data_IF_784232947033
#
_entry.id   IF_784232947033
#
_cell.length_a   1.000
_cell.length_b   1.000
_cell.length_c   1.000
_cell.angle_alpha   90.00
_cell.angle_beta   90.00
_cell.angle_gamma   90.00
#
_symmetry.space_group_name_H-M   'P 1'
#
loop_
_entity.id
_entity.type
_entity.pdbx_description
1 polymer ?
#
# COMPACT_ATOMS: atom_id res chain seq x y z
N UNK A 1 -30.72 3.46 16.60
CA UNK A 1 -30.29 3.46 15.64
C UNK A 1 -29.28 2.79 15.95
N UNK A 2 -28.30 1.58 15.19
CA UNK A 2 -27.27 0.66 15.07
C UNK A 2 -26.38 1.82 13.80
N UNK A 3 -25.77 2.97 14.31
CA UNK A 3 -25.22 3.53 12.84
C UNK A 3 -24.57 2.86 11.92
N UNK A 4 -24.24 3.31 11.12
CA UNK A 4 -23.10 2.49 9.77
C UNK A 4 -21.65 2.66 10.20
N UNK A 5 -21.81 4.05 11.15
CA UNK A 5 -20.35 4.26 11.56
C UNK A 5 -19.81 2.87 12.42
N UNK A 6 -20.91 2.50 13.45
CA UNK A 6 -20.79 1.25 13.91
C UNK A 6 -20.12 0.17 13.45
N UNK A 7 -20.48 -0.09 12.26
CA UNK A 7 -20.08 -1.35 11.24
C UNK A 7 -18.76 -0.83 10.69
N UNK A 8 -18.67 0.11 10.06
CA UNK A 8 -17.53 0.54 10.04
C UNK A 8 -15.77 0.27 11.20
N UNK A 9 -16.07 0.95 12.22
CA UNK A 9 -15.58 0.66 13.63
C UNK A 9 -15.37 -0.86 13.65
N UNK A 10 -16.09 -1.72 13.72
CA UNK A 10 -16.31 -3.21 13.68
C UNK A 10 -15.10 -3.86 13.02
N UNK A 11 -15.59 -3.45 11.64
CA UNK A 11 -14.62 -4.26 10.47
C UNK A 11 -13.31 -3.34 10.62
N UNK A 12 -12.44 -2.28 11.19
CA UNK A 12 -11.64 -1.86 11.29
C UNK A 12 -10.77 -2.26 12.38
N UNK A 13 -11.46 -2.73 13.57
CA UNK A 13 -10.92 -3.31 14.84
C UNK A 13 -10.60 -5.00 14.25
N UNK A 14 -11.33 -5.08 13.32
CA UNK A 14 -11.02 -6.81 13.13
C UNK A 14 -9.46 -5.96 11.99
N UNK A 15 -9.53 -5.56 10.96
CA UNK A 15 -8.21 -5.71 10.58
C UNK A 15 -6.98 -5.30 11.86
N UNK A 16 -6.94 -4.30 12.78
CA UNK A 16 -6.12 -4.03 13.38
C UNK A 16 -5.56 -5.19 14.26
N UNK A 17 -6.46 -5.77 14.97
CA UNK A 17 -6.71 -6.71 15.98
C UNK A 17 -5.69 -8.03 15.41
N UNK A 18 -5.79 -8.16 13.99
CA UNK A 18 -4.94 -9.52 13.63
C UNK A 18 -3.72 -9.34 13.82
N UNK A 19 -2.55 -10.41 14.13
CA UNK A 19 -1.01 -10.31 14.01
C UNK A 19 -0.06 -10.12 12.70
N UNK A 20 -1.02 -10.47 11.67
CA UNK A 20 -0.52 -10.26 10.63
C UNK A 20 -0.86 -9.05 9.97
N UNK A 21 -1.73 -8.35 10.16
CA UNK A 21 -1.63 -6.64 10.43
C UNK A 21 -0.25 -5.92 11.04
N UNK A 22 -0.33 -6.20 12.30
CA UNK A 22 1.27 -5.50 12.97
C UNK A 22 2.31 -6.36 12.27
N UNK A 23 2.31 -7.58 11.90
CA UNK A 23 3.22 -7.89 10.81
C UNK A 23 3.76 -6.69 9.82
N UNK A 24 2.94 -6.37 9.33
CA UNK A 24 2.80 -5.82 8.13
C UNK A 24 3.03 -4.51 8.24
N UNK A 25 2.87 -4.01 9.33
CA UNK A 25 3.47 -2.34 9.97
C UNK A 25 5.21 -2.85 10.19
N UNK A 26 5.53 -3.43 10.82
CA UNK A 26 6.70 -3.92 11.16
C UNK A 26 7.70 -4.28 10.22
N UNK A 27 7.09 -4.65 9.45
CA UNK A 27 7.88 -5.46 8.02
C UNK A 27 8.13 -4.23 7.02
N UNK A 28 7.35 -3.10 6.95
CA UNK A 28 7.09 -2.01 6.50
C UNK A 28 8.33 -1.17 7.16
N UNK A 29 8.59 -1.12 8.64
CA UNK A 29 9.64 -0.12 9.23
C UNK A 29 10.90 -0.69 9.13
N UNK A 30 11.39 -2.74 8.92
CA UNK A 30 12.27 -3.33 9.34
C UNK A 30 12.72 -3.20 7.69
N UNK A 31 11.68 -3.41 6.28
CA UNK A 31 12.56 -2.57 5.12
C UNK A 31 13.04 -1.52 5.22
N UNK A 32 12.11 -0.45 5.38
CA UNK A 32 12.78 0.86 5.26
C UNK A 32 13.83 1.08 6.03
N UNK A 33 13.76 0.50 6.76
CA UNK A 33 15.05 0.48 7.39
C UNK A 33 16.92 -0.10 7.21
N UNK A 34 16.69 -1.59 6.70
CA UNK A 34 17.26 -2.26 6.10
C UNK A 34 17.55 -1.90 4.67
N UNK A 35 16.86 -1.36 4.06
CA UNK A 35 17.60 -0.98 2.48
C UNK A 35 17.97 0.60 2.70
N UNK A 36 17.47 1.59 4.02
CA UNK A 36 18.29 2.53 4.43
C UNK A 36 19.65 2.18 4.52
N UNK A 37 19.86 1.30 5.50
CA UNK A 37 21.29 1.01 5.91
C UNK A 37 22.47 0.31 4.75
N UNK A 38 21.55 -0.13 3.70
CA UNK A 38 22.19 -0.64 2.61
C UNK A 38 23.04 0.69 1.89
N UNK A 39 21.70 1.16 1.58
CA UNK A 39 22.08 2.56 1.14
C UNK A 39 23.12 3.45 1.25
N UNK A 40 22.85 3.36 2.81
CA UNK A 40 24.09 4.13 3.64
C UNK A 40 25.44 3.28 3.61
N UNK A 41 25.84 1.73 3.43
CA UNK A 41 26.93 1.56 3.19
C UNK A 41 27.59 1.58 1.29
N UNK A 42 26.41 2.24 0.83
CA UNK A 42 27.22 2.15 -0.78
C UNK A 42 27.95 3.68 -1.03
N UNK A 43 29.49 3.65 -1.10
CA UNK A 43 29.77 4.86 -1.04
C UNK A 43 30.00 5.13 -2.55
N UNK A 44 29.39 5.42 -3.21
CA UNK A 44 29.35 6.22 -4.42
C UNK A 44 29.74 7.24 -4.68
N UNK A 45 29.98 7.84 -5.37
CA UNK A 45 30.60 9.32 -5.82
C UNK A 45 30.16 9.97 -5.49
N UNK A 46 28.47 10.24 -5.85
CA UNK A 46 27.68 11.22 -5.07
C UNK A 46 27.02 10.90 -3.76
N UNK A 47 27.22 11.77 -2.66
CA UNK A 47 26.74 10.82 -1.25
C UNK A 47 24.74 11.44 -1.22
N UNK A 48 24.54 10.18 -1.26
CA UNK A 48 22.83 10.12 -1.07
C UNK A 48 22.78 11.33 -0.11
N UNK A 49 21.47 12.38 -0.22
CA UNK A 49 21.19 13.46 0.93
C UNK A 49 20.16 12.39 1.35
N UNK A 50 19.43 12.99 2.01
CA UNK A 50 18.44 12.40 3.15
C UNK A 50 16.78 12.63 1.72
N UNK A 51 16.45 13.47 1.25
CA UNK A 51 15.65 13.26 0.37
C UNK A 51 15.60 12.24 -0.77
N UNK A 52 16.85 12.66 -1.38
CA UNK A 52 17.30 10.81 -2.01
C UNK A 52 16.92 9.99 -2.00
N UNK A 53 17.62 9.44 -0.63
CA UNK A 53 17.09 8.22 -0.31
C UNK A 53 15.53 7.89 0.45
N UNK A 54 15.11 9.34 0.60
CA UNK A 54 13.27 8.57 0.58
C UNK A 54 13.05 8.99 -0.69
N UNK A 55 13.47 9.48 -1.75
CA UNK A 55 12.94 9.07 -3.20
C UNK A 55 13.21 7.47 -3.67
N UNK A 56 14.24 7.02 -3.44
CA UNK A 56 14.87 5.72 -3.54
C UNK A 56 14.11 4.59 -2.87
N UNK A 57 14.06 4.91 -1.34
CA UNK A 57 13.46 4.08 -0.83
C UNK A 57 11.91 3.80 -1.25
N UNK A 58 11.16 4.69 -1.66
CA UNK A 58 10.24 4.72 -2.24
C UNK A 58 9.77 3.45 -3.54
N UNK A 59 10.87 3.01 -3.81
CA UNK A 59 10.46 1.94 -4.35
C UNK A 59 9.83 0.71 -3.66
N UNK A 60 10.37 0.35 -2.27
CA UNK A 60 9.47 -0.27 -1.20
C UNK A 60 8.16 -0.22 -1.07
N UNK A 61 7.48 1.18 -1.81
CA UNK A 61 5.90 1.04 -1.60
C UNK A 61 4.78 -0.01 -2.66
N UNK A 62 6.35 -0.87 -2.87
CA UNK A 62 5.60 -2.47 -3.66
C UNK A 62 4.70 -3.36 -2.61
N UNK A 63 5.92 -3.09 -1.43
CA UNK A 63 4.74 -4.01 -0.14
C UNK A 63 3.48 -3.21 -0.36
N UNK A 64 3.61 -2.00 0.48
CA UNK A 64 2.36 -1.59 0.70
C UNK A 64 1.38 -1.61 0.05
N UNK A 65 1.17 -1.89 -1.56
CA UNK A 65 0.49 -2.66 -2.34
C UNK A 65 -0.01 -4.04 -2.02
N UNK A 66 1.02 -4.85 -2.07
CA UNK A 66 0.64 -6.22 -1.41
C UNK A 66 -0.20 -6.64 -0.05
N UNK A 67 0.35 -5.88 0.80
CA UNK A 67 -0.43 -6.28 2.07
C UNK A 67 -1.49 -5.48 1.73
N UNK A 68 -1.78 -4.61 1.40
CA UNK A 68 -3.13 -3.87 0.68
C UNK A 68 -3.99 -4.52 0.27
N UNK A 69 -3.72 -5.62 -0.53
CA UNK A 69 -4.29 -6.50 -1.58
C UNK A 69 -4.80 -7.89 -1.09
N UNK A 70 -3.65 -8.13 -0.52
CA UNK A 70 -4.26 -9.26 0.49
C UNK A 70 -4.96 -8.60 1.71
N UNK A 71 -5.10 -8.06 2.30
CA UNK A 71 -6.06 -7.17 3.64
C UNK A 71 -7.65 -7.37 2.69
N UNK A 72 -7.06 -7.01 0.87
CA UNK A 72 -9.10 -6.37 0.46
C UNK A 72 -9.72 -8.04 0.16
N UNK A 73 -8.95 -8.37 -0.14
CA UNK A 73 -8.75 -10.13 -0.58
C UNK A 73 -9.03 -10.93 0.24
N UNK A 74 -8.76 -10.79 1.90
CA UNK A 74 -9.61 -11.49 2.77
C UNK A 74 -10.68 -11.13 3.52
N UNK A 75 -11.20 -9.68 3.66
CA UNK A 75 -11.95 -9.38 4.60
C UNK A 75 -13.47 -9.53 3.75
N UNK A 76 -13.43 -10.22 2.70
CA UNK A 76 -14.68 -10.40 1.80
C UNK A 76 -14.52 -12.39 2.04
N UNK A 77 -13.39 -12.60 1.68
CA UNK A 77 -12.83 -14.37 1.03
C UNK A 77 -13.49 -15.12 2.43
N UNK A 78 -12.92 -14.38 3.61
CA UNK A 78 -12.46 -15.40 4.99
C UNK A 78 -14.77 -15.64 5.71
N UNK A 79 -15.25 -14.54 5.37
CA UNK A 79 -16.31 -14.32 5.82
C UNK A 79 -17.33 -15.84 4.87
N UNK A 80 -17.29 -15.78 3.55
CA UNK A 80 -17.57 -16.51 3.23
C UNK A 80 -17.72 -18.35 3.62
N UNK A 81 -15.76 -18.40 3.71
CA UNK A 81 -15.56 -19.60 4.50
C UNK A 81 -15.69 -19.66 5.45
N UNK A 82 -15.69 -18.75 6.69
CA UNK A 82 -16.42 -19.31 8.17
C UNK A 82 -17.77 -19.40 8.00
N UNK A 83 -18.94 -18.91 7.27
CA UNK A 83 -20.07 -19.22 7.15
C UNK A 83 -20.85 -17.75 8.14
N UNK A 84 -19.93 -16.72 8.70
CA UNK A 84 -20.16 -15.76 9.53
C UNK A 84 -21.38 -15.25 8.90
N UNK A 85 -21.50 -15.32 7.76
CA UNK A 85 -22.55 -14.23 6.84
C UNK A 85 -23.96 -14.85 7.48
N UNK A 86 -23.68 -16.45 8.00
CA UNK A 86 -25.44 -16.61 8.55
C UNK A 86 -25.90 -15.83 9.75
N UNK A 87 -24.87 -15.49 10.60
CA UNK A 87 -24.78 -14.77 11.80
C UNK A 87 -25.30 -13.59 11.73
N UNK A 88 -25.05 -12.57 10.78
CA UNK A 88 -25.45 -11.10 9.98
C UNK A 88 -26.83 -11.18 9.86
N UNK A 89 -27.27 -12.27 9.39
CA UNK A 89 -28.44 -11.81 8.75
C UNK A 89 -29.57 -12.59 9.85
N UNK A 90 -29.29 -12.42 11.06
CA UNK A 90 -30.22 -11.81 12.19
C UNK A 90 -30.29 -10.46 12.45
N UNK A 91 -29.61 -9.76 12.18
CA UNK A 91 -30.12 -7.71 12.25
C UNK A 91 -30.14 -7.71 11.15
N UNK A 92 -31.00 -6.62 10.66
CA UNK A 92 -31.70 -5.93 9.73
C UNK A 92 -30.96 -4.91 9.10
N UNK A 93 -29.79 -5.37 8.30
CA UNK A 93 -28.53 -4.90 7.18
C UNK A 93 -28.63 -5.44 6.15
N UNK A 94 -28.62 -4.42 5.38
CA UNK A 94 -29.01 -4.80 3.57
C UNK A 94 -27.42 -5.43 3.29
N UNK A 95 -27.20 -6.16 2.62
CA UNK A 95 -26.28 -7.01 2.45
C UNK A 95 -24.71 -6.17 1.12
N UNK A 96 -25.62 -4.87 0.62
CA UNK A 96 -24.59 -4.02 0.00
C UNK A 96 -24.21 -2.70 1.20
N UNK A 97 -24.67 -2.74 2.52
CA UNK A 97 -24.49 -2.15 3.45
C UNK A 97 -23.42 -2.30 4.06
N UNK A 98 -23.40 -3.87 3.91
CA UNK A 98 -22.32 -4.76 4.77
C UNK A 98 -21.03 -4.85 3.77
N UNK A 99 -21.03 -4.46 2.58
CA UNK A 99 -20.40 -4.68 1.37
C UNK A 99 -19.40 -3.09 1.66
N UNK A 100 -20.26 -2.22 1.60
CA UNK A 100 -19.59 -0.67 1.26
C UNK A 100 -18.73 -0.46 2.90
N UNK A 101 -19.18 -1.03 3.53
CA UNK A 101 -18.85 -0.69 5.24
C UNK A 101 -17.19 -1.46 5.30
N UNK A 102 -16.98 -2.83 4.52
CA UNK A 102 -15.79 -3.23 4.16
C UNK A 102 -14.80 -2.46 3.12
N UNK A 103 -15.27 -2.02 2.29
CA UNK A 103 -14.53 -1.51 1.07
C UNK A 103 -13.50 -0.15 1.72
N UNK A 104 -14.66 0.69 2.20
CA UNK A 104 -14.38 1.84 2.92
C UNK A 104 -13.27 1.74 4.41
N UNK A 105 -13.49 0.51 5.42
CA UNK A 105 -12.74 0.08 6.21
C UNK A 105 -11.10 -0.19 5.58
N UNK A 106 -11.13 -1.25 4.32
CA UNK A 106 -10.12 -1.41 3.11
C UNK A 106 -9.58 0.24 3.18
N UNK A 107 -9.94 0.91 2.62
CA UNK A 107 -9.71 2.49 2.27
C UNK A 107 -8.86 2.98 3.41
N UNK A 108 -9.62 2.98 4.76
CA UNK A 108 -8.74 3.36 5.62
C UNK A 108 -7.88 2.93 5.79
N UNK A 109 -7.44 1.76 5.72
CA UNK A 109 -6.72 0.96 6.29
C UNK A 109 -5.41 0.79 5.00
N UNK A 110 -5.54 1.76 3.62
CA UNK A 110 -4.57 1.67 2.72
C UNK A 110 -3.80 3.16 3.24
N UNK A 111 -5.30 4.02 3.66
CA UNK A 111 -4.54 5.45 3.83
C UNK A 111 -3.88 5.41 4.88
N UNK A 112 -3.76 4.75 6.21
CA UNK A 112 -3.22 4.46 7.51
C UNK A 112 -1.45 3.68 6.76
N UNK A 113 -1.87 2.86 6.01
CA UNK A 113 -0.51 2.05 5.58
C UNK A 113 0.36 2.58 4.96
N UNK A 114 -0.16 3.87 3.72
CA UNK A 114 0.69 4.19 3.07
C UNK A 114 1.25 5.69 3.70
N UNK A 115 0.36 6.73 5.00
CA UNK A 115 1.02 7.26 5.82
C UNK A 115 2.23 6.83 7.00
N UNK A 116 2.19 5.33 7.21
CA UNK A 116 2.95 4.98 8.17
C UNK A 116 4.13 4.63 7.11
N UNK A 117 4.27 4.45 5.63
CA UNK A 117 5.04 4.08 5.01
C UNK A 117 6.15 5.14 4.79
N UNK A 118 5.01 7.02 4.37
CA UNK A 118 6.04 7.60 4.32
C UNK A 118 6.35 8.64 5.49
N UNK A 119 6.02 8.29 6.91
CA UNK A 119 7.04 8.67 8.30
C UNK A 119 7.68 7.35 8.22
N UNK A 120 7.97 6.47 8.08
CA UNK A 120 9.10 5.37 8.09
C UNK A 120 10.28 6.07 7.24
N UNK A 121 9.75 5.62 5.76
CA UNK A 121 10.82 6.48 5.04
C UNK A 121 11.45 7.45 5.05
N UNK A 122 10.60 8.80 5.61
CA UNK A 122 11.08 10.13 5.99
C UNK A 122 12.15 9.87 7.15
N UNK A 123 11.50 9.32 8.26
CA UNK A 123 12.31 9.15 9.29
C UNK A 123 13.99 8.70 9.09
N UNK A 124 13.68 7.61 9.00
CA UNK A 124 14.77 6.46 8.37
C UNK A 124 15.77 7.37 7.59
N UNK A 125 15.47 8.01 6.77
CA UNK A 125 16.20 8.48 5.43
C UNK A 125 17.32 10.05 5.88
N UNK A 126 16.20 10.61 7.01
CA UNK A 126 16.91 11.57 8.16
C UNK A 126 18.01 11.18 9.25
N UNK A 127 17.88 10.17 9.52
CA UNK A 127 18.68 9.81 10.80
C UNK A 127 19.66 8.73 9.76
N UNK A 128 19.65 8.42 8.67
CA UNK A 128 20.98 8.04 8.10
C UNK A 128 21.79 8.99 7.65
N UNK A 129 21.26 9.80 6.13
CA UNK A 129 21.40 10.46 5.82
C UNK A 129 21.58 11.94 5.84
N UNK A 130 22.38 12.83 5.64
CA UNK A 130 22.99 14.06 5.78
C UNK A 130 22.07 15.13 5.19
N UNK A 131 21.26 15.70 5.76
CA UNK A 131 20.10 17.09 4.92
C UNK A 131 21.01 18.24 4.28
N UNK A 132 21.25 17.60 3.16
CA UNK A 132 22.39 18.75 2.03
C UNK A 132 21.05 18.79 1.15
N UNK A 133 21.32 19.93 0.09
CA UNK A 133 20.36 19.84 -0.89
C UNK A 133 20.66 18.66 -1.69
N UNK A 134 20.03 18.20 -2.39
CA UNK A 134 19.14 17.49 -3.24
C UNK A 134 20.72 16.98 -3.95
N UNK A 135 21.03 15.77 -4.24
CA UNK A 135 21.58 15.96 -5.72
C UNK A 135 20.62 15.27 -7.03
N UNK A 136 19.92 14.90 -6.99
CA UNK A 136 18.86 14.42 -7.81
C UNK A 136 17.93 15.36 -7.99
N UNK A 137 17.61 15.96 -7.03
CA UNK A 137 16.20 17.05 -7.38
C UNK A 137 17.61 18.62 -7.72
N UNK A 138 17.03 18.97 -8.64
CA UNK A 138 17.62 20.18 -8.96
C UNK A 138 17.70 21.70 -8.10
N UNK A 139 18.72 21.77 -7.96
CA UNK A 139 18.67 23.16 -7.18
C UNK A 139 17.40 24.23 -6.57
N UNK A 140 16.54 24.28 -7.14
CA UNK A 140 15.15 25.13 -7.44
C UNK A 140 13.86 24.21 -6.54
N UNK A 141 14.12 22.91 -6.91
CA UNK A 141 13.09 21.64 -7.30
C UNK A 141 12.77 21.62 -5.21
N UNK A 142 11.71 22.04 -5.12
CA UNK A 142 10.94 21.65 -3.94
C UNK A 142 10.92 20.19 -3.54
N UNK A 143 11.62 19.46 -2.79
CA UNK A 143 11.78 17.74 -2.92
C UNK A 143 10.43 17.29 -2.42
N UNK A 144 9.95 17.57 -1.13
CA UNK A 144 8.71 17.03 -0.43
C UNK A 144 7.67 17.25 -1.61
N UNK A 145 7.44 18.22 -2.13
CA UNK A 145 6.55 18.36 -3.06
C UNK A 145 6.38 17.51 -4.22
N UNK A 146 7.55 16.62 -4.98
CA UNK A 146 7.96 16.21 -6.02
C UNK A 146 7.55 14.86 -5.22
N UNK A 147 8.18 14.10 -3.80
CA UNK A 147 7.78 12.80 -3.17
C UNK A 147 6.24 13.16 -3.12
N UNK A 148 5.73 13.90 -2.43
CA UNK A 148 4.37 13.80 -2.39
C UNK A 148 3.53 13.62 -3.24
N UNK A 149 3.79 14.31 -4.09
CA UNK A 149 2.87 14.46 -5.91
C UNK A 149 3.10 12.68 -6.02
N UNK A 150 4.62 11.93 -6.14
CA UNK A 150 4.93 10.60 -6.41
C UNK A 150 3.62 9.64 -6.04
N UNK A 151 3.90 9.96 -4.49
CA UNK A 151 3.24 8.92 -3.14
C UNK A 151 1.32 9.02 -3.84
N UNK A 152 0.76 10.20 -4.50
CA UNK A 152 -0.35 10.16 -4.69
C UNK A 152 -0.64 9.22 -6.21
N UNK A 153 0.35 9.29 -7.01
CA UNK A 153 0.27 8.74 -7.83
C UNK A 153 -0.04 7.23 -7.29
N UNK A 154 0.72 7.43 -7.15
CA UNK A 154 1.24 5.67 -6.33
C UNK A 154 0.15 5.46 -5.60
N UNK A 155 -0.64 6.21 -4.95
CA UNK A 155 -1.66 5.86 -4.32
C UNK A 155 -3.17 5.66 -5.00
N UNK A 156 -3.13 6.21 -6.15
CA UNK A 156 -4.45 6.31 -6.72
C UNK A 156 -4.05 4.61 -7.39
N UNK A 157 -3.16 4.32 -7.99
CA UNK A 157 -2.61 2.48 -8.38
C UNK A 157 -3.59 1.93 -7.21
N UNK A 158 -2.67 1.85 -5.91
CA UNK A 158 -3.05 1.10 -4.85
C UNK A 158 -4.62 1.04 -4.61
N UNK A 159 -5.22 1.94 -4.85
CA UNK A 159 -6.76 1.99 -4.42
C UNK A 159 -7.11 1.52 -5.72
N UNK A 160 -6.70 1.31 -6.75
CA UNK A 160 -7.09 0.93 -8.24
C UNK A 160 -6.93 -0.86 -7.91
N UNK A 161 -6.01 -1.17 -7.73
CA UNK A 161 -5.62 -2.58 -7.51
C UNK A 161 -6.18 -3.35 -6.61
N UNK A 162 -6.03 -2.94 -5.12
CA UNK A 162 -7.00 -3.23 -3.95
C UNK A 162 -8.59 -3.11 -3.95
N UNK A 163 -9.41 -2.43 -5.01
CA UNK A 163 -10.51 -2.17 -5.16
C UNK A 163 -11.11 -3.75 -6.39
N UNK A 164 -10.75 -3.56 -7.03
CA UNK A 164 -9.85 -4.89 -8.24
C UNK A 164 -10.06 -6.40 -7.46
N UNK A 165 -9.05 -6.33 -6.17
CA UNK A 165 -8.69 -7.44 -5.39
C UNK A 165 -9.89 -7.86 -4.60
N UNK A 166 -10.90 -6.50 -4.37
CA UNK A 166 -12.07 -6.74 -3.18
C UNK A 166 -13.11 -7.38 -4.14
N UNK A 167 -13.25 -6.89 -5.53
CA UNK A 167 -14.46 -7.15 -6.27
C UNK A 167 -14.15 -8.73 -6.39
N UNK A 168 -12.85 -9.26 -7.11
CA UNK A 168 -12.41 -10.68 -7.42
C UNK A 168 -12.96 -11.32 -6.00
N UNK A 169 -12.41 -11.06 -5.16
CA UNK A 169 -12.48 -11.87 -4.04
C UNK A 169 -14.01 -11.97 -3.61
N UNK A 170 -14.96 -11.12 -3.60
CA UNK A 170 -16.74 -11.08 -3.48
C UNK A 170 -17.05 -12.09 -4.45
N UNK A 171 -16.89 -11.88 -6.24
CA UNK A 171 -17.19 -12.54 -6.91
C UNK A 171 -16.71 -14.42 -7.03
N UNK A 172 -15.60 -14.56 -6.40
CA UNK A 172 -15.16 -15.40 -6.79
C UNK A 172 -14.80 -16.61 -5.09
N UNK A 173 -15.00 -15.84 -4.17
CA UNK A 173 -15.75 -16.30 -2.70
C UNK A 173 -14.31 -16.63 -2.06
N UNK A 174 -13.05 -16.54 -3.10
CA UNK A 174 -11.42 -17.17 -2.50
C UNK A 174 -10.59 -16.55 -2.38
N UNK A 175 -10.14 -15.99 -1.14
CA UNK A 175 -9.23 -15.00 -0.89
C UNK A 175 -7.63 -15.38 -2.09
N UNK A 176 -7.45 -16.31 -2.46
CA UNK A 176 -6.00 -16.85 -2.86
C UNK A 176 -6.49 -16.42 -4.37
N UNK A 177 -7.80 -16.84 -5.15
CA UNK A 177 -7.81 -16.75 -6.34
C UNK A 177 -7.76 -14.96 -6.15
N UNK A 178 -8.08 -14.27 -5.51
CA UNK A 178 -8.37 -12.74 -5.45
C UNK A 178 -6.75 -12.28 -5.67
N UNK A 179 -6.12 -12.51 -4.49
CA UNK A 179 -4.82 -12.20 -3.94
C UNK A 179 -3.92 -12.37 -5.63
N UNK A 180 -3.87 -13.60 -5.89
CA UNK A 180 -3.16 -13.97 -7.43
C UNK A 180 -3.45 -13.34 -8.56
N UNK A 181 -4.27 -13.38 -9.09
CA UNK A 181 -5.08 -11.85 -10.30
C UNK A 181 -4.67 -10.74 -9.76
N UNK A 182 -4.60 -10.27 -8.57
CA UNK A 182 -4.63 -9.16 -8.62
C UNK A 182 -2.61 -8.57 -8.37
N UNK A 183 -2.10 -9.38 -7.84
CA UNK A 183 -0.59 -9.45 -7.96
C UNK A 183 -0.12 -9.67 -9.34
N UNK A 184 -0.99 -10.86 -10.22
CA UNK A 184 -0.79 -10.97 -11.95
C UNK A 184 -0.70 -9.49 -12.64
N UNK A 185 -1.98 -8.63 -12.26
CA UNK A 185 -2.09 -7.45 -12.51
C UNK A 185 -0.74 -6.48 -12.18
N UNK A 186 -0.66 -6.32 -11.26
CA UNK A 186 0.84 -5.47 -10.69
C UNK A 186 1.69 -5.74 -11.43
N UNK A 187 2.36 -6.97 -11.57
CA UNK A 187 3.13 -7.31 -12.12
C UNK A 187 3.50 -7.22 -13.94
N UNK A 188 1.99 -7.64 -14.48
CA UNK A 188 1.76 -7.43 -15.72
C UNK A 188 2.12 -5.91 -15.79
N UNK A 189 1.41 -4.66 -15.55
CA UNK A 189 1.63 -3.36 -15.57
C UNK A 189 3.15 -3.15 -15.36
N UNK A 190 4.01 -3.10 -14.74
CA UNK A 190 5.27 -3.04 -14.89
C UNK A 190 6.39 -3.53 -15.32
N UNK A 191 5.99 -4.24 -16.03
CA UNK A 191 6.57 -5.07 -17.11
C UNK A 191 5.71 -4.32 -18.41
N UNK A 192 4.85 -4.03 -18.61
CA UNK A 192 4.34 -2.61 -19.90
C UNK A 192 4.78 -1.76 -20.02
N UNK A 193 4.98 -0.92 -18.65
CA UNK A 193 5.48 0.16 -18.75
C UNK A 193 7.09 -0.05 -18.91
N UNK A 194 7.82 -1.21 -18.55
CA UNK A 194 9.47 -1.38 -18.63
C UNK A 194 9.35 -1.17 -20.19
N UNK A 195 8.23 -2.41 -20.73
CA UNK A 195 8.36 -2.50 -21.96
C UNK A 195 8.36 -1.38 -23.04
N UNK A 196 7.07 -0.75 -23.00
CA UNK A 196 6.62 0.31 -23.72
C UNK A 196 6.84 1.82 -23.01
N UNK A 197 8.02 2.08 -22.27
CA UNK A 197 8.56 3.04 -22.05
C UNK A 197 9.20 4.03 -23.23
N UNK A 198 7.99 5.22 -23.51
CA UNK A 198 8.47 5.91 -24.66
C UNK A 198 9.84 6.68 -24.50
N UNK A 199 10.36 7.00 -23.77
CA UNK A 199 11.82 7.54 -23.56
C UNK A 199 12.90 6.19 -24.37
N UNK A 200 12.25 5.32 -24.14
CA UNK A 200 13.65 4.28 -24.70
C UNK A 200 13.39 4.36 -26.36
N UNK A 201 12.78 4.61 -26.52
CA UNK A 201 12.48 4.26 -28.41
C UNK A 201 12.68 5.96 -29.04
N UNK A 202 12.43 6.94 -28.34
CA UNK A 202 13.17 8.37 -28.72
C UNK A 202 14.45 8.62 -29.04
N UNK A 203 15.42 7.56 -28.54
CA UNK A 203 16.99 7.49 -28.24
C UNK A 203 17.55 6.78 -29.48
N UNK A 204 17.15 5.89 -30.26
CA UNK A 204 17.22 5.18 -31.60
C UNK A 204 17.18 5.91 -32.78
#
# INVERSE_FOLDING_TARGET
MIDFTQLIQNENMKIYRRLRTVIMFILILMFNLLFGVLFSLDNGPGQLTAWDAVDQLSFLYFLVVIFSTVVAADIVAGEFTWGTIKLLLIRPWTRSKILGSKLLSVICFTLLLTAWFLVTSIAISFILFPNQPSVIFGQEANPFAYIMEKLLYSYIDLLVITSFSFMISTVFRSGGIAIGLSMFILFTGNIFTMLFNPIRYLLG
#
